data_IF_981862880498
#
_entry.id   IF_981862880498
#
_cell.length_a   1.000
_cell.length_b   1.000
_cell.length_c   1.000
_cell.angle_alpha   90.00
_cell.angle_beta   90.00
_cell.angle_gamma   90.00
#
_symmetry.space_group_name_H-M   'P 1'
#
loop_
_entity.id
_entity.type
_entity.pdbx_description
1 polymer ?
#
# COMPACT_ATOMS: atom_id res chain seq x y z
N UNK A 1 -22.20 -0.97 -32.22
CA UNK A 1 -21.92 -1.21 -30.15
C UNK A 1 -20.80 -1.94 -30.02
N UNK A 2 -20.58 -3.20 -30.33
CA UNK A 2 -19.88 -3.76 -29.73
C UNK A 2 -18.37 -3.33 -29.68
N UNK A 3 -17.72 -2.84 -30.78
CA UNK A 3 -16.52 -2.57 -31.09
C UNK A 3 -16.28 -1.49 -29.81
N UNK A 4 -17.27 -0.73 -29.29
CA UNK A 4 -16.70 0.35 -28.62
C UNK A 4 -17.00 0.00 -27.14
N UNK A 5 -17.43 -1.14 -26.80
CA UNK A 5 -17.28 -1.45 -25.13
C UNK A 5 -16.33 -2.21 -25.19
N UNK A 6 -15.89 -3.08 -26.05
CA UNK A 6 -14.53 -3.68 -26.18
C UNK A 6 -13.23 -2.85 -26.02
N UNK A 7 -13.27 -1.53 -27.14
CA UNK A 7 -12.23 -0.59 -26.72
C UNK A 7 -12.23 -0.03 -25.09
N UNK A 8 -13.32 0.34 -24.84
CA UNK A 8 -13.57 0.54 -23.00
C UNK A 8 -12.71 -0.35 -22.16
N UNK A 9 -13.06 -1.56 -22.68
CA UNK A 9 -12.59 -2.42 -21.52
C UNK A 9 -11.38 -2.60 -21.43
N UNK A 10 -10.65 -2.60 -22.81
CA UNK A 10 -8.99 -2.13 -23.20
C UNK A 10 -8.48 -1.10 -22.37
N UNK A 11 -9.06 -0.34 -22.46
CA UNK A 11 -8.61 1.02 -21.57
C UNK A 11 -8.59 0.81 -20.15
N UNK A 12 -10.01 0.68 -19.92
CA UNK A 12 -9.96 0.36 -18.75
C UNK A 12 -8.79 -0.83 -18.12
N UNK A 13 -8.26 -1.85 -18.86
CA UNK A 13 -7.40 -2.92 -18.15
C UNK A 13 -5.74 -2.23 -17.84
N UNK A 14 -6.17 -1.09 -19.14
CA UNK A 14 -4.57 -0.04 -19.22
C UNK A 14 -4.91 0.58 -17.55
N UNK A 15 -5.85 1.13 -17.50
CA UNK A 15 -5.78 2.04 -16.44
C UNK A 15 -5.46 1.24 -15.38
N UNK A 16 -6.26 -0.29 -15.21
CA UNK A 16 -5.72 -1.05 -14.08
C UNK A 16 -4.36 -1.33 -14.17
N UNK A 17 -3.78 -1.84 -15.34
CA UNK A 17 -2.38 -1.82 -15.05
C UNK A 17 -1.68 -1.16 -14.40
N UNK A 18 -1.81 0.53 -15.11
CA UNK A 18 -1.03 1.75 -14.38
C UNK A 18 -1.40 2.02 -12.82
N UNK A 19 -2.74 1.43 -12.60
CA UNK A 19 -2.50 1.48 -10.82
C UNK A 19 -2.20 0.31 -10.41
N UNK A 20 -1.57 -0.43 -10.85
CA UNK A 20 -1.20 -1.50 -10.67
C UNK A 20 0.29 -1.43 -9.91
N UNK A 21 0.99 -1.08 -11.14
CA UNK A 21 2.42 -0.52 -10.81
C UNK A 21 2.45 0.38 -10.00
N UNK A 22 1.60 1.57 -9.80
CA UNK A 22 1.61 2.59 -8.77
C UNK A 22 1.45 1.73 -7.48
N UNK A 23 0.83 0.97 -7.13
CA UNK A 23 0.58 -0.18 -6.01
C UNK A 23 1.60 -0.56 -5.74
N UNK A 24 2.07 -1.19 -6.81
CA UNK A 24 3.96 -1.96 -6.57
C UNK A 24 4.76 -1.14 -6.16
N UNK A 25 5.03 -0.16 -6.45
CA UNK A 25 6.02 1.27 -6.11
C UNK A 25 5.49 1.62 -4.89
N UNK A 26 4.12 1.75 -4.71
CA UNK A 26 3.91 1.98 -3.13
C UNK A 26 4.16 1.16 -2.10
N UNK A 27 3.96 -0.33 -2.57
CA UNK A 27 4.48 -1.08 -1.71
C UNK A 27 5.92 -1.58 -1.09
N UNK A 28 7.08 -1.05 -2.04
CA UNK A 28 7.83 -0.66 -2.22
C UNK A 28 8.63 0.25 -1.25
N UNK A 29 7.88 1.43 -1.51
CA UNK A 29 8.16 2.67 -0.75
C UNK A 29 7.81 2.22 1.00
N UNK A 30 7.07 1.28 1.22
CA UNK A 30 6.00 0.74 2.71
C UNK A 30 7.36 -0.25 3.23
N UNK A 31 8.11 -0.89 2.08
CA UNK A 31 8.74 -1.59 2.33
C UNK A 31 10.53 -1.32 2.97
N UNK A 32 10.32 0.48 2.09
CA UNK A 32 11.61 1.13 2.38
C UNK A 32 11.40 2.12 3.77
N UNK A 33 9.81 1.72 4.14
CA UNK A 33 9.90 2.46 5.80
C UNK A 33 9.97 1.47 6.58
N UNK A 34 9.71 0.26 6.83
CA UNK A 34 9.93 -0.92 7.49
C UNK A 34 11.37 -1.49 7.31
N UNK A 35 12.31 -0.87 6.32
CA UNK A 35 14.01 -1.27 6.71
C UNK A 35 13.98 0.23 7.27
N UNK A 36 13.96 1.32 7.14
CA UNK A 36 14.39 2.27 8.17
C UNK A 36 14.19 2.25 9.43
N UNK A 37 12.51 1.84 9.78
CA UNK A 37 12.50 1.45 11.27
C UNK A 37 13.32 0.34 11.71
N UNK A 38 13.40 -0.76 11.06
CA UNK A 38 14.19 -1.86 11.48
C UNK A 38 15.80 -1.12 11.71
N UNK A 39 17.05 -0.62 10.98
CA UNK A 39 18.05 0.29 11.08
C UNK A 39 17.96 1.21 12.28
N UNK A 40 16.74 1.89 12.45
CA UNK A 40 16.97 2.71 13.48
C UNK A 40 16.43 2.18 14.97
N UNK A 41 15.85 1.51 15.26
CA UNK A 41 14.81 1.08 16.05
C UNK A 41 14.75 -0.37 16.54
N UNK A 42 15.48 -1.90 15.35
CA UNK A 42 15.55 -2.60 16.30
C UNK A 42 16.83 -3.54 15.75
N UNK A 43 17.54 -3.23 14.89
CA UNK A 43 19.27 -3.75 14.92
C UNK A 43 19.37 -4.20 15.89
N UNK A 44 19.78 -2.96 16.75
CA UNK A 44 20.62 -3.03 18.06
C UNK A 44 20.26 -3.97 18.62
N UNK A 45 18.68 -3.93 19.04
CA UNK A 45 17.92 -5.25 20.20
C UNK A 45 18.01 -6.95 19.75
N UNK A 46 18.47 -6.64 18.15
CA UNK A 46 18.40 -7.89 17.52
C UNK A 46 19.74 -8.72 16.87
N UNK A 47 20.83 -8.23 17.59
CA UNK A 47 21.73 -8.71 16.81
C UNK A 47 22.32 -10.38 17.01
N UNK A 48 21.49 -10.63 18.02
CA UNK A 48 21.56 -12.34 18.35
C UNK A 48 20.31 -13.45 17.67
N UNK A 49 19.69 -12.31 16.38
CA UNK A 49 18.49 -12.74 16.06
C UNK A 49 19.30 -13.60 13.83
N UNK A 50 18.61 -14.70 14.17
CA UNK A 50 19.43 -14.99 12.35
C UNK A 50 18.79 -13.88 11.49
N UNK A 51 19.71 -13.99 10.67
CA UNK A 51 19.24 -12.76 9.49
C UNK A 51 17.85 -13.33 8.81
N UNK A 52 17.93 -14.91 8.50
CA UNK A 52 16.70 -15.65 7.86
C UNK A 52 15.54 -15.17 8.51
N UNK A 53 15.53 -14.86 9.94
CA UNK A 53 14.14 -14.66 10.65
C UNK A 53 13.85 -12.85 10.38
N UNK A 54 15.06 -12.21 10.14
CA UNK A 54 14.70 -10.72 9.89
C UNK A 54 14.00 -10.96 8.61
N UNK A 55 14.57 -11.43 7.84
CA UNK A 55 14.61 -11.77 6.04
C UNK A 55 12.68 -11.99 5.93
N UNK A 56 12.42 -13.25 7.20
CA UNK A 56 11.25 -13.42 6.94
C UNK A 56 10.02 -12.47 7.73
N UNK A 57 10.45 -12.00 8.35
CA UNK A 57 9.59 -10.83 8.68
C UNK A 57 9.54 -9.79 7.44
N UNK A 58 10.49 -9.31 6.56
CA UNK A 58 10.04 -8.69 5.77
C UNK A 58 9.50 -9.04 4.70
N UNK A 59 9.34 -10.24 4.41
CA UNK A 59 8.48 -11.21 3.53
C UNK A 59 6.95 -11.07 3.92
N UNK A 60 7.01 -11.31 5.07
CA UNK A 60 5.99 -11.49 6.00
C UNK A 60 5.18 -9.70 6.09
N UNK A 61 5.97 -8.98 5.80
CA UNK A 61 5.66 -7.49 5.61
C UNK A 61 4.90 -7.01 4.54
N UNK A 62 5.71 -7.64 3.55
CA UNK A 62 5.05 -7.48 2.02
C UNK A 62 3.65 -8.01 1.85
N UNK A 63 3.53 -9.12 2.48
CA UNK A 63 2.07 -9.45 2.69
C UNK A 63 1.27 -8.64 2.93
N UNK A 64 1.60 -8.06 4.44
CA UNK A 64 0.31 -7.13 5.09
C UNK A 64 0.11 -5.95 4.29
N UNK A 65 1.91 -5.20 3.27
CA UNK A 65 1.12 -4.07 2.34
C UNK A 65 0.50 -4.73 1.24
N UNK A 66 0.40 -5.82 0.68
CA UNK A 66 -0.21 -6.11 -0.43
C UNK A 66 -1.38 -6.38 -0.09
N UNK A 67 -1.99 -6.82 1.12
CA UNK A 67 -3.26 -6.89 1.76
C UNK A 67 -4.38 -5.74 1.79
N UNK A 68 -3.22 -4.40 1.92
CA UNK A 68 -4.13 -3.15 2.36
C UNK A 68 -4.38 -2.40 0.76
N UNK A 69 -3.27 -2.58 -0.37
CA UNK A 69 -4.00 -2.12 -1.66
C UNK A 69 -4.96 -3.26 -1.87
N UNK A 70 -4.62 -4.52 -1.44
CA UNK A 70 -6.25 -5.47 -1.87
C UNK A 70 -7.30 -4.50 -1.40
N UNK A 71 -8.00 -4.24 -0.54
CA UNK A 71 -8.58 -3.42 -0.05
C UNK A 71 -8.79 -2.06 -0.71
N UNK A 72 -7.80 -1.51 -0.92
CA UNK A 72 -7.89 0.04 -1.44
C UNK A 72 -8.49 -0.37 -2.70
N UNK A 73 -7.92 -1.05 -3.51
CA UNK A 73 -8.47 -1.31 -5.25
C UNK A 73 -9.79 -2.27 -5.35
N UNK A 74 -10.67 -2.51 -4.26
CA UNK A 74 -12.11 -2.74 -4.27
C UNK A 74 -12.57 -1.64 -4.91
N UNK A 75 -12.64 -0.68 -4.20
CA UNK A 75 -13.84 0.40 -4.66
C UNK A 75 -13.18 1.20 -6.27
N UNK A 76 -11.65 0.88 -6.12
CA UNK A 76 -11.08 1.33 -7.96
C UNK A 76 -11.72 0.10 -8.99
N UNK A 77 -11.82 -0.78 -8.83
CA UNK A 77 -12.63 -1.69 -9.32
C UNK A 77 -14.11 -2.03 -10.12
N UNK A 78 -14.87 -1.19 -8.67
CA UNK A 78 -16.35 -0.96 -9.37
C UNK A 78 -16.10 -0.05 -10.13
N UNK A 79 -15.63 1.07 -9.76
CA UNK A 79 -15.57 2.30 -10.82
C UNK A 79 -14.63 1.89 -12.20
N UNK A 80 -14.01 1.28 -12.45
CA UNK A 80 -13.35 0.86 -13.59
C UNK A 80 -14.57 0.31 -14.47
N UNK A 81 -15.22 -0.92 -13.70
CA UNK A 81 -16.40 -1.49 -14.03
C UNK A 81 -17.38 -0.28 -14.61
N UNK A 82 -17.89 0.61 -13.72
CA UNK A 82 -18.65 1.41 -14.11
C UNK A 82 -18.28 2.05 -16.02
N UNK A 83 -17.42 1.93 -15.25
CA UNK A 83 -16.26 2.87 -16.88
C UNK A 83 -16.58 2.07 -18.05
N UNK A 84 -15.94 1.22 -17.52
CA UNK A 84 -16.06 -0.07 -19.42
C UNK A 84 -17.11 -0.31 -19.43
N UNK A 85 -18.26 -0.25 -18.64
CA UNK A 85 -20.09 0.30 -19.13
C UNK A 85 -20.29 1.23 -19.86
N UNK A 86 -19.75 2.16 -19.13
CA UNK A 86 -20.93 3.66 -19.37
C UNK A 86 -19.69 4.02 -20.72
N UNK A 87 -20.13 4.89 -21.80
CA UNK A 87 -19.81 4.93 -22.78
C UNK A 87 -18.82 6.55 -23.00
N UNK A 88 -19.37 7.24 -21.88
CA UNK A 88 -18.07 8.56 -22.11
C UNK A 88 -17.82 8.42 -20.77
N UNK A 89 -16.25 8.42 -21.13
CA UNK A 89 -15.29 8.73 -20.14
C UNK A 89 -15.24 10.15 -19.18
N UNK A 90 -15.68 10.37 -17.98
CA UNK A 90 -15.72 11.34 -17.35
C UNK A 90 -14.30 12.05 -17.07
N UNK A 91 -13.69 13.55 -17.63
CA UNK A 91 -12.34 13.95 -17.22
C UNK A 91 -12.28 13.90 -15.83
N UNK A 92 -13.26 14.22 -14.90
CA UNK A 92 -13.43 14.24 -13.67
C UNK A 92 -12.72 12.89 -12.89
N UNK A 93 -12.74 11.43 -13.30
CA UNK A 93 -12.81 9.95 -12.84
C UNK A 93 -10.82 9.85 -12.83
N UNK A 94 -9.80 10.52 -13.96
CA UNK A 94 -8.66 11.09 -13.77
C UNK A 94 -8.32 11.57 -11.99
N UNK A 95 -8.86 12.63 -12.13
CA UNK A 95 -8.53 13.84 -11.03
C UNK A 95 -8.88 12.35 -9.72
N UNK A 96 -10.11 12.02 -9.90
CA UNK A 96 -10.37 11.20 -8.69
C UNK A 96 -9.40 10.40 -8.30
N UNK A 97 -8.83 9.93 -9.45
CA UNK A 97 -7.93 8.65 -8.84
C UNK A 97 -6.65 9.28 -8.54
N UNK A 98 -5.94 10.02 -8.93
CA UNK A 98 -4.88 11.30 -8.04
C UNK A 98 -5.46 11.54 -7.30
N UNK A 99 -6.31 12.20 -6.51
CA UNK A 99 -6.94 12.40 -5.83
C UNK A 99 -6.96 11.64 -4.39
N UNK A 100 -7.67 10.24 -4.88
CA UNK A 100 -7.29 9.00 -4.46
C UNK A 100 -6.48 8.83 -3.25
N UNK A 101 -5.73 8.32 -4.78
CA UNK A 101 -4.02 7.26 -3.96
C UNK A 101 -3.23 8.99 -3.57
N UNK A 102 -3.64 9.79 -3.60
CA UNK A 102 -2.93 11.32 -2.70
C UNK A 102 -3.18 11.11 -1.29
N UNK A 103 -4.55 11.25 -1.00
CA UNK A 103 -5.07 10.76 0.09
C UNK A 103 -4.37 9.74 0.59
N UNK A 104 -4.40 8.55 0.20
CA UNK A 104 -4.05 7.21 0.56
C UNK A 104 -2.38 7.18 0.94
N UNK A 105 -1.98 8.09 0.08
CA UNK A 105 -0.43 7.82 0.09
C UNK A 105 -0.12 8.90 1.30
N UNK A 106 -0.65 9.88 1.56
CA UNK A 106 -0.64 10.61 2.88
C UNK A 106 -1.13 10.39 3.82
N UNK A 107 -2.20 9.67 4.12
CA UNK A 107 -2.55 8.80 5.90
C UNK A 107 -1.61 7.32 5.58
N UNK A 108 -1.00 6.84 4.71
CA UNK A 108 0.03 5.81 5.62
C UNK A 108 1.31 6.35 5.74
N UNK A 109 1.94 7.29 4.98
CA UNK A 109 3.19 8.27 5.45
C UNK A 109 3.05 9.03 7.29
N UNK A 110 1.69 9.64 6.85
CA UNK A 110 1.37 10.22 8.49
C UNK A 110 1.03 9.40 9.60
N UNK A 111 0.42 8.02 9.16
CA UNK A 111 0.51 6.76 10.36
C UNK A 111 1.76 6.51 10.58
N UNK A 112 2.37 6.03 9.27
CA UNK A 112 3.92 5.27 9.33
C UNK A 112 4.73 6.55 10.46
N UNK A 113 4.75 7.72 9.92
CA UNK A 113 5.70 9.05 10.94
C UNK A 113 4.97 8.40 12.36
N UNK A 114 3.73 8.50 12.67
CA UNK A 114 3.22 9.20 14.37
C UNK A 114 3.92 7.00 14.83
N UNK A 115 3.15 6.17 14.45
CA UNK A 115 4.09 4.91 14.75
C UNK A 115 5.32 4.71 14.42
N UNK A 116 6.06 5.07 14.27
CA UNK A 116 7.62 5.12 13.93
C UNK A 116 8.20 5.85 15.65
N UNK A 117 7.84 6.79 16.25
CA UNK A 117 8.21 7.39 17.45
C UNK A 117 7.64 6.21 18.56
N UNK A 118 6.35 6.16 18.73
CA UNK A 118 5.80 5.02 19.46
C UNK A 118 6.59 3.71 19.74
N UNK A 119 6.71 2.98 18.24
CA UNK A 119 7.25 1.75 17.96
C UNK A 119 8.76 2.18 18.53
N UNK A 120 9.34 2.68 18.41
CA UNK A 120 10.48 3.02 19.03
C UNK A 120 11.13 3.22 20.39
N UNK A 121 9.98 3.79 20.93
CA UNK A 121 9.79 3.84 22.72
C UNK A 121 9.31 2.26 22.49
N UNK A 122 8.36 1.65 22.56
CA UNK A 122 8.03 0.51 23.46
C UNK A 122 7.82 -0.47 22.29
N UNK A 123 8.47 -1.40 21.26
CA UNK A 123 8.85 -2.26 20.37
C UNK A 123 7.66 -2.95 19.77
N UNK A 124 6.29 -2.10 19.71
CA UNK A 124 5.18 -2.58 19.67
C UNK A 124 4.67 -1.66 18.45
N UNK A 125 3.35 -1.85 17.12
CA UNK A 125 3.26 -0.69 16.61
C UNK A 125 1.80 -0.89 17.39
N UNK A 126 1.34 0.94 16.95
CA UNK A 126 0.53 1.30 17.24
C UNK A 126 -0.94 0.58 17.12
N UNK A 127 -1.96 0.45 17.92
CA UNK A 127 -3.49 -0.08 17.61
C UNK A 127 -4.34 1.07 17.32
N UNK A 128 -5.62 0.73 17.69
CA UNK A 128 -6.69 1.75 17.48
C UNK A 128 -7.10 2.34 18.07
N UNK A 129 -6.69 1.80 19.76
CA UNK A 129 -6.82 2.37 21.00
C UNK A 129 -5.57 3.91 21.19
N UNK A 130 -4.38 3.08 20.83
CA UNK A 130 -3.34 4.37 21.08
C UNK A 130 -3.65 5.36 20.14
N UNK A 131 -3.89 5.30 18.79
CA UNK A 131 -4.19 6.37 18.07
C UNK A 131 -5.33 7.13 18.83
N UNK A 132 -6.83 6.73 19.05
CA UNK A 132 -7.18 7.54 19.76
C UNK A 132 -7.00 8.03 20.79
N UNK A 133 -5.77 7.86 21.74
CA UNK A 133 -5.35 8.42 23.08
C UNK A 133 -4.22 9.47 22.50
N UNK A 134 -3.37 9.71 21.13
CA UNK A 134 -2.91 10.31 20.14
C UNK A 134 -2.72 11.75 21.04
N UNK A 135 -2.18 12.47 21.32
CA UNK A 135 -1.92 14.14 21.60
C UNK A 135 -0.58 14.77 21.10
N UNK A 136 -0.21 16.00 20.62
CA UNK A 136 0.47 16.62 20.53
C UNK A 136 1.97 16.04 21.58
N UNK A 137 1.26 16.85 22.81
CA UNK A 137 2.45 16.03 24.10
C UNK A 137 2.58 14.80 24.47
N UNK A 138 2.05 13.78 23.65
CA UNK A 138 2.81 12.58 23.92
C UNK A 138 3.45 11.94 22.76
N UNK A 139 3.26 13.00 21.63
CA UNK A 139 4.10 12.97 20.44
C UNK A 139 5.40 14.00 20.87
N UNK A 140 5.60 14.85 21.38
CA UNK A 140 6.73 15.38 22.12
C UNK A 140 7.48 14.70 23.05
N UNK A 141 6.88 14.05 23.84
CA UNK A 141 7.37 12.66 24.77
C UNK A 141 8.48 11.59 24.21
N UNK A 142 7.61 11.01 23.25
CA UNK A 142 8.02 10.05 22.48
C UNK A 142 9.22 10.66 21.67
N UNK A 143 9.22 11.78 21.06
CA UNK A 143 10.01 12.28 20.03
C UNK A 143 11.49 12.75 20.65
N UNK A 144 11.20 13.11 21.98
CA UNK A 144 12.31 13.46 23.10
C UNK A 144 12.72 12.49 23.41
N UNK A 145 12.47 11.27 23.48
CA UNK A 145 13.16 10.32 24.28
C UNK A 145 13.96 9.31 23.33
N UNK A 146 13.78 9.82 22.07
CA UNK A 146 14.62 9.44 20.98
C UNK A 146 16.48 10.34 20.85
N UNK A 147 17.09 9.54 19.78
CA UNK A 147 18.24 10.29 19.59
C UNK A 147 18.33 11.38 18.76
N UNK A 148 18.62 12.48 18.67
CA UNK A 148 18.69 13.14 17.66
C UNK A 148 19.00 13.15 16.35
N UNK A 149 19.34 12.61 16.27
CA UNK A 149 20.07 12.19 14.98
C UNK A 149 18.98 10.77 14.51
N UNK A 150 18.47 10.07 14.89
CA UNK A 150 17.78 8.83 14.63
C UNK A 150 16.12 9.61 14.00
N UNK A 151 15.46 10.64 14.99
CA UNK A 151 14.64 11.60 14.38
C UNK A 151 14.53 12.12 13.20
N UNK A 152 15.96 13.06 12.97
CA UNK A 152 16.13 13.66 12.14
C UNK A 152 16.08 12.41 10.52
N UNK A 153 16.63 11.14 10.65
CA UNK A 153 17.37 10.82 9.37
C UNK A 153 15.66 10.16 9.67
N UNK A 154 14.59 9.90 10.08
CA UNK A 154 13.81 9.19 10.21
C UNK A 154 12.88 10.65 9.53
N UNK A 155 12.78 11.89 9.68
CA UNK A 155 12.29 12.71 9.04
C UNK A 155 12.35 12.90 7.69
N UNK A 156 13.82 12.71 7.66
CA UNK A 156 14.11 13.32 5.86
C UNK A 156 13.96 11.74 5.12
N UNK A 157 14.22 10.83 5.64
CA UNK A 157 13.08 9.50 4.73
C UNK A 157 11.85 9.95 4.48
N UNK A 158 10.92 9.88 5.44
CA UNK A 158 9.63 10.20 5.77
C UNK A 158 9.03 11.06 4.76
N UNK A 159 10.05 12.12 4.17
CA UNK A 159 9.68 13.68 3.54
C UNK A 159 10.38 13.36 2.07
N UNK A 160 11.34 12.39 2.36
CA UNK A 160 11.68 12.04 0.58
C UNK A 160 10.80 10.82 -0.09
N UNK A 161 10.36 9.99 0.65
CA UNK A 161 9.36 9.05 0.40
C UNK A 161 8.07 9.43 0.19
N UNK A 162 7.61 9.96 0.86
CA UNK A 162 6.16 11.23 0.87
C UNK A 162 6.25 11.71 -0.76
N UNK A 163 7.35 12.66 -1.01
CA UNK A 163 7.25 13.39 -1.95
C UNK A 163 7.83 12.31 -3.55
N UNK A 164 8.24 11.39 -3.06
CA UNK A 164 8.59 10.58 -4.56
C UNK A 164 7.25 10.04 -4.61
N UNK A 165 6.23 9.31 -3.50
CA UNK A 165 4.77 8.84 -3.85
C UNK A 165 4.32 10.19 -3.93
N UNK A 166 4.40 10.92 -4.22
CA UNK A 166 3.48 12.19 -4.75
C UNK A 166 3.56 12.16 -6.13
N UNK A 167 5.08 12.12 -6.47
CA UNK A 167 5.83 12.71 -8.08
C UNK A 167 4.88 11.62 -8.59
N UNK A 168 5.13 10.16 -8.08
CA UNK A 168 4.98 9.45 -9.30
C UNK A 168 3.18 8.90 -9.13
N UNK A 169 2.33 9.78 -8.59
CA UNK A 169 1.03 9.77 -8.59
C UNK A 169 0.45 10.87 -9.46
N UNK A 170 1.23 12.39 -9.62
CA UNK A 170 1.45 13.38 -10.50
C UNK A 170 1.61 12.91 -11.75
N UNK A 171 2.93 12.11 -11.91
CA UNK A 171 3.40 11.78 -12.87
C UNK A 171 2.28 10.73 -14.10
N UNK A 172 1.12 10.39 -13.52
CA UNK A 172 0.64 9.03 -13.96
C UNK A 172 -0.70 9.79 -14.68
N UNK A 173 -0.22 9.52 -16.33
CA UNK A 173 -0.79 10.36 -17.26
C UNK A 173 -2.02 9.42 -17.90
N UNK A 174 -2.72 9.70 -17.74
CA UNK A 174 -4.34 8.83 -18.29
C UNK A 174 -4.76 9.77 -19.62
N UNK A 175 -5.25 9.14 -21.34
CA UNK A 175 -5.68 9.99 -22.26
C UNK A 175 -4.75 9.85 -23.11
N UNK A 176 -3.25 9.61 -23.18
CA UNK A 176 -2.81 9.53 -24.00
C UNK A 176 -2.44 9.07 -25.30
N UNK A 177 -3.74 8.53 -25.51
CA UNK A 177 -3.46 6.98 -25.75
C UNK A 177 -4.30 7.46 -27.55
N UNK A 178 -4.10 8.21 -28.25
CA UNK A 178 -4.14 8.65 -29.52
C UNK A 178 -4.09 7.85 -31.23
N UNK A 179 -3.35 6.90 -30.56
CA UNK A 179 -2.82 6.22 -32.11
C UNK A 179 -2.95 5.26 -32.52
N UNK A 180 -2.78 4.04 -31.11
CA UNK A 180 -2.43 2.53 -30.95
C UNK A 180 -4.33 1.80 -31.64
N UNK A 181 -5.08 2.33 -31.20
CA UNK A 181 -6.41 1.59 -31.32
C UNK A 181 -7.57 1.88 -32.75
N UNK A 182 -7.04 1.17 -33.61
CA UNK A 182 -8.11 0.96 -34.31
C UNK A 182 -9.57 -0.23 -33.86
N UNK A 183 -10.69 0.01 -33.76
CA UNK A 183 -11.72 -0.79 -33.14
C UNK A 183 -11.78 -2.32 -33.54
N UNK A 184 -10.73 -3.16 -33.17
CA UNK A 184 -10.84 -4.39 -33.56
C UNK A 184 -11.63 -5.03 -32.79
N UNK A 185 -12.42 -6.27 -33.32
CA UNK A 185 -13.41 -6.84 -32.02
C UNK A 185 -12.19 -7.73 -31.42
N UNK A 186 -12.33 -7.65 -29.98
CA UNK A 186 -11.82 -8.91 -29.13
C UNK A 186 -12.68 -10.11 -29.18
N UNK A 187 -11.89 -10.94 -28.56
CA UNK A 187 -12.79 -12.41 -28.71
C UNK A 187 -14.11 -12.32 -27.00
N UNK A 188 -14.69 -12.77 -27.42
CA UNK A 188 -15.38 -13.27 -25.74
C UNK A 188 -14.99 -13.52 -24.78
N UNK A 189 -13.48 -14.67 -24.84
CA UNK A 189 -12.46 -14.90 -24.01
C UNK A 189 -12.09 -13.19 -23.41
N UNK A 190 -11.62 -12.68 -24.30
CA UNK A 190 -10.49 -11.77 -23.88
C UNK A 190 -11.45 -10.76 -22.98
N UNK A 191 -12.46 -10.60 -23.30
CA UNK A 191 -13.48 -9.51 -22.68
C UNK A 191 -13.75 -10.26 -21.25
N UNK A 192 -13.80 -11.78 -20.76
CA UNK A 192 -14.39 -12.29 -20.00
C UNK A 192 -12.93 -12.53 -18.86
N UNK A 193 -12.08 -12.30 -19.84
CA UNK A 193 -10.42 -12.49 -18.97
C UNK A 193 -9.95 -11.08 -18.22
N UNK A 194 -10.65 -9.79 -18.93
CA UNK A 194 -10.27 -8.78 -18.73
C UNK A 194 -11.54 -8.07 -17.70
N UNK A 195 -12.76 -9.04 -17.56
CA UNK A 195 -13.01 -8.34 -15.95
C UNK A 195 -13.09 -9.30 -15.02
N UNK A 196 -12.79 -10.70 -15.52
CA UNK A 196 -12.44 -11.53 -14.22
C UNK A 196 -10.65 -11.53 -13.49
N UNK A 197 -9.63 -11.14 -14.20
CA UNK A 197 -8.46 -11.32 -13.65
C UNK A 197 -8.87 -9.90 -12.87
N UNK A 198 -8.82 -8.89 -13.36
CA UNK A 198 -8.72 -7.86 -12.12
C UNK A 198 -9.17 -8.45 -10.39
N UNK A 199 -10.39 -8.61 -10.71
CA UNK A 199 -11.23 -9.46 -9.41
C UNK A 199 -10.26 -10.60 -8.58
N UNK A 200 -10.22 -11.35 -9.27
CA UNK A 200 -9.07 -12.48 -8.94
C UNK A 200 -8.31 -11.86 -8.47
N UNK A 201 -7.39 -11.16 -9.07
CA UNK A 201 -6.31 -10.38 -8.28
C UNK A 201 -6.56 -9.85 -6.69
N UNK A 202 -7.33 -8.95 -6.88
CA UNK A 202 -7.80 -7.84 -6.22
C UNK A 202 -8.54 -8.85 -4.77
N UNK A 203 -9.03 -10.10 -4.99
CA UNK A 203 -9.17 -11.29 -3.99
C UNK A 203 -8.37 -11.76 -3.45
N UNK A 204 -7.47 -12.31 -3.83
CA UNK A 204 -6.42 -12.92 -3.72
C UNK A 204 -5.46 -11.99 -2.75
N UNK A 205 -5.34 -10.67 -3.34
CA UNK A 205 -4.25 -9.55 -2.49
C UNK A 205 -5.25 -9.34 -1.47
N UNK A 206 -6.68 -8.72 -0.88
CA UNK A 206 -7.24 -8.84 0.28
C UNK A 206 -7.14 -10.10 0.99
N UNK A 207 -7.52 -11.35 0.61
CA UNK A 207 -7.29 -12.39 1.17
C UNK A 207 -5.83 -12.14 2.14
N UNK A 208 -4.87 -12.35 1.81
CA UNK A 208 -3.44 -11.99 1.88
C UNK A 208 -3.21 -13.31 2.43
N UNK A 209 -4.23 -14.48 2.60
CA UNK A 209 -3.91 -16.06 2.78
C UNK A 209 -4.05 -17.24 1.67
N UNK A 210 -3.27 -18.11 1.57
CA UNK A 210 -4.31 -19.24 0.66
C UNK A 210 -4.83 -19.75 1.40
N UNK A 211 -4.61 -20.09 3.00
CA UNK A 211 -5.60 -20.77 3.72
C UNK A 211 -7.20 -19.88 4.44
N UNK A 212 -7.80 -20.85 4.85
CA UNK A 212 -9.29 -20.98 5.23
C UNK A 212 -9.52 -18.99 5.51
N UNK A 213 -8.51 -18.50 6.50
CA UNK A 213 -8.47 -17.55 7.58
C UNK A 213 -7.73 -16.48 6.85
N UNK A 214 -8.71 -14.54 7.02
CA UNK A 214 -8.05 -13.87 6.45
C UNK A 214 -6.38 -13.43 7.16
N UNK A 215 -5.72 -12.74 6.86
CA UNK A 215 -4.00 -13.06 7.05
C UNK A 215 -5.09 -11.99 8.71
N UNK A 216 -4.05 -12.97 9.97
CA UNK A 216 -4.87 -12.50 11.06
C UNK A 216 -3.10 -12.38 11.76
N UNK A 217 -2.83 -11.52 12.99
CA UNK A 217 -1.69 -11.25 13.60
C UNK A 217 -0.89 -12.17 13.80
N UNK A 218 -1.00 -13.50 14.11
CA UNK A 218 -0.21 -14.65 14.05
C UNK A 218 0.80 -15.16 12.83
N UNK A 219 0.41 -14.31 11.35
CA UNK A 219 1.03 -14.56 10.43
C UNK A 219 2.25 -13.60 10.26
N UNK A 220 2.46 -12.41 10.99
CA UNK A 220 3.66 -11.93 11.70
C UNK A 220 4.50 -12.73 12.19
N UNK A 221 4.15 -13.84 13.14
CA UNK A 221 5.28 -14.42 14.18
C UNK A 221 5.83 -15.69 13.26
N UNK A 222 7.42 -14.85 13.29
CA UNK A 222 8.54 -15.45 12.43
C UNK A 222 9.57 -15.67 13.30
N UNK A 223 9.53 -14.78 14.51
CA UNK A 223 10.74 -14.76 15.22
C UNK A 223 10.10 -15.21 16.62
N UNK A 224 11.46 -15.85 17.51
CA UNK A 224 10.56 -15.23 19.33
C UNK A 224 11.02 -14.15 19.50
N UNK A 225 11.51 -13.39 19.01
CA UNK A 225 11.65 -11.83 19.48
C UNK A 225 10.73 -10.72 18.81
N UNK A 226 9.76 -10.45 19.94
CA UNK A 226 8.36 -9.73 19.55
C UNK A 226 8.52 -8.21 18.62
N UNK A 227 9.80 -7.94 18.96
CA UNK A 227 9.95 -6.53 17.86
C UNK A 227 10.30 -6.85 16.01
N UNK A 228 10.75 -8.19 16.18
CA UNK A 228 10.87 -8.56 14.61
C UNK A 228 9.22 -9.10 14.13
N UNK A 229 8.79 -9.76 15.11
CA UNK A 229 7.15 -9.70 14.54
C UNK A 229 6.10 -9.08 14.35
N UNK A 230 6.14 -7.90 14.77
CA UNK A 230 5.88 -6.27 15.35
C UNK A 230 6.31 -5.01 14.47
N UNK A 231 7.59 -5.38 13.56
CA UNK A 231 8.27 -4.88 12.73
C UNK A 231 7.57 -5.35 10.79
N UNK A 232 7.18 -6.54 11.13
CA UNK A 232 6.37 -7.15 9.87
C UNK A 232 4.95 -6.17 9.35
N UNK A 233 4.61 -5.69 11.06
CA UNK A 233 3.27 -5.24 10.64
C UNK A 233 3.14 -4.04 10.00
N UNK A 234 2.27 -3.19 9.25
CA UNK A 234 2.27 -2.21 8.82
C UNK A 234 1.38 -1.03 9.59
N UNK A 235 1.64 0.25 10.08
CA UNK A 235 0.86 0.46 11.00
C UNK A 235 -0.85 0.79 10.25
N UNK A 236 -1.14 0.86 9.19
CA UNK A 236 -2.65 1.16 8.53
C UNK A 236 -2.88 -0.14 8.93
N UNK A 237 -2.28 -1.31 8.62
CA UNK A 237 -3.30 -2.23 9.01
C UNK A 237 -3.62 -2.29 10.38
N UNK A 238 -2.67 -2.32 11.49
CA UNK A 238 -2.65 -2.01 13.34
C UNK A 238 -3.74 -1.16 12.93
N UNK A 239 -4.16 -0.32 12.70
CA UNK A 239 -5.12 0.53 12.93
C UNK A 239 -6.57 0.12 12.70
N UNK A 240 -6.64 -0.87 11.97
CA UNK A 240 -8.01 -1.17 11.06
C UNK A 240 -7.87 -2.70 12.22
N UNK A 241 -6.97 -3.00 13.44
CA UNK A 241 -6.96 -3.74 14.40
C UNK A 241 -7.40 -3.20 15.92
#
# INVERSE_FOLDING_TARGET
>A
MPNRFIFSLRFSTKVFLKLVMLALAMILFMTLFRMNLYFLSVFHATAEVAFTEVLQSFVAGIRFDILIFGFLFIPLYFLLLIQAVSERWPRGMFVFYKTYFTVVWFLICAMSFVDFFYFARFGRRMRFEEYMSWSPQVFLEQAQALQPNQTWIFLVITVLLFSLGYMLIKSLKFGEWKDEYSPQRGTNVETVLRLVLPLLLIVLAARGTVEPHHLALEHSEVSSNKAINEMALNAVWCFDK
#
